data_IF_625277297520
#
_entry.id   IF_625277297520
#
_cell.length_a   1.000
_cell.length_b   1.000
_cell.length_c   1.000
_cell.angle_alpha   90.00
_cell.angle_beta   90.00
_cell.angle_gamma   90.00
#
_symmetry.space_group_name_H-M   'P 1'
#
loop_
_entity.id
_entity.type
_entity.pdbx_description
1 polymer ?
#
# COMPACT_ATOMS: atom_id res chain seq x y z
N UNK A 1 45.65 -21.43 -30.69
CA UNK A 1 44.45 -20.70 -31.32
C UNK A 1 43.97 -20.43 -30.11
N UNK A 2 44.35 -19.49 -29.03
CA UNK A 2 43.38 -19.00 -28.22
C UNK A 2 42.34 -17.44 -28.42
N UNK A 3 41.05 -18.66 -28.22
CA UNK A 3 39.76 -17.35 -28.62
C UNK A 3 39.99 -16.88 -27.66
N UNK A 4 39.79 -15.39 -27.23
CA UNK A 4 39.37 -14.67 -26.10
C UNK A 4 37.95 -14.60 -26.24
N UNK A 5 37.18 -14.68 -25.28
CA UNK A 5 35.99 -14.40 -25.69
C UNK A 5 35.85 -13.13 -24.58
N UNK A 6 35.40 -12.13 -25.43
CA UNK A 6 35.35 -10.94 -24.97
C UNK A 6 34.00 -10.60 -23.99
N UNK A 7 33.72 -10.75 -22.83
CA UNK A 7 32.54 -10.50 -21.65
C UNK A 7 32.73 -9.13 -21.67
N UNK A 8 31.18 -8.80 -22.48
CA UNK A 8 30.80 -7.33 -22.60
C UNK A 8 30.29 -6.74 -21.05
N UNK A 9 31.07 -6.26 -20.32
CA UNK A 9 29.91 -5.64 -19.41
C UNK A 9 28.85 -4.78 -19.66
N UNK A 10 27.84 -5.46 -19.51
CA UNK A 10 26.68 -4.37 -19.46
C UNK A 10 26.51 -3.27 -18.30
N UNK A 11 26.67 -2.32 -19.12
CA UNK A 11 26.55 -1.49 -18.20
C UNK A 11 25.17 -1.73 -17.35
N UNK A 12 25.35 -1.50 -15.86
CA UNK A 12 24.58 -2.06 -14.85
C UNK A 12 23.81 -0.06 -14.60
N UNK A 13 22.70 -0.14 -15.44
CA UNK A 13 21.79 1.09 -15.35
C UNK A 13 21.42 1.19 -13.83
N UNK A 14 21.66 1.11 -13.04
CA UNK A 14 21.43 1.40 -11.61
C UNK A 14 20.05 2.70 -12.24
N UNK A 15 18.76 2.24 -12.15
CA UNK A 15 17.94 3.37 -12.16
C UNK A 15 17.13 4.27 -10.51
N UNK A 16 18.30 4.71 -10.53
CA UNK A 16 17.74 5.29 -9.11
C UNK A 16 17.13 6.55 -10.25
N UNK A 17 15.45 6.64 -9.43
CA UNK A 17 14.32 7.53 -9.97
C UNK A 17 15.05 8.91 -9.44
N UNK A 18 15.50 9.32 -10.97
CA UNK A 18 16.15 10.84 -10.70
C UNK A 18 14.79 12.02 -10.45
N UNK A 19 15.13 13.55 -10.04
CA UNK A 19 14.47 13.92 -9.66
C UNK A 19 14.18 14.70 -11.02
N UNK A 20 13.13 15.31 -11.83
CA UNK A 20 12.55 16.09 -12.70
C UNK A 20 11.81 17.18 -12.21
N UNK A 21 11.34 18.09 -13.37
CA UNK A 21 10.60 18.87 -13.02
C UNK A 21 9.32 18.72 -12.35
N UNK A 22 9.01 17.33 -12.57
CA UNK A 22 7.47 16.83 -12.14
C UNK A 22 7.45 17.04 -10.40
N UNK A 23 8.86 17.29 -10.34
CA UNK A 23 8.97 17.10 -8.39
C UNK A 23 9.24 18.74 -7.66
N UNK A 24 8.96 19.92 -9.19
CA UNK A 24 9.11 21.26 -8.38
C UNK A 24 7.71 21.83 -7.34
N UNK A 25 8.56 22.10 -6.11
CA UNK A 25 7.33 22.49 -5.27
C UNK A 25 6.87 23.30 -5.36
N UNK A 26 7.01 24.29 -6.61
CA UNK A 26 6.71 25.19 -6.79
C UNK A 26 5.50 25.33 -8.18
N UNK A 27 5.32 24.16 -8.30
CA UNK A 27 4.15 23.95 -9.27
C UNK A 27 3.11 23.78 -8.87
N UNK A 28 2.21 24.67 -9.57
CA UNK A 28 0.41 24.73 -9.06
C UNK A 28 -0.32 24.12 -10.12
N UNK A 29 -1.41 23.95 -9.85
CA UNK A 29 -2.57 23.45 -10.73
C UNK A 29 -3.77 24.52 -10.82
N UNK A 30 -3.99 23.98 -12.36
CA UNK A 30 -5.42 25.27 -12.39
C UNK A 30 -6.58 24.55 -11.51
N UNK A 31 -7.11 23.36 -11.18
CA UNK A 31 -7.41 22.43 -10.19
C UNK A 31 -6.77 23.22 -8.68
N UNK A 32 -7.93 23.89 -8.23
CA UNK A 32 -7.54 24.73 -7.11
C UNK A 32 -7.22 24.16 -5.91
N UNK A 33 -7.73 23.12 -5.61
CA UNK A 33 -8.34 22.57 -4.53
C UNK A 33 -6.57 21.26 -4.54
N UNK A 34 -6.05 21.10 -5.25
CA UNK A 34 -4.81 20.76 -5.70
C UNK A 34 -4.03 21.05 -4.60
N UNK A 35 -4.05 22.60 -4.27
CA UNK A 35 -2.87 23.61 -4.10
C UNK A 35 -3.19 23.98 -2.95
N UNK A 36 -4.08 23.15 -1.97
CA UNK A 36 -4.10 23.44 -0.39
C UNK A 36 -2.82 23.14 0.47
N UNK A 37 -3.10 23.46 1.17
CA UNK A 37 -1.47 22.87 1.44
C UNK A 37 -1.91 21.61 2.66
N UNK A 38 -2.85 21.19 2.76
CA UNK A 38 -3.29 19.86 3.15
C UNK A 38 -3.60 18.80 2.53
N UNK A 39 -3.69 19.20 1.05
CA UNK A 39 -3.89 18.34 0.23
C UNK A 39 -3.51 17.02 -0.06
N UNK A 40 -4.10 16.60 0.31
CA UNK A 40 -3.42 14.60 -0.21
C UNK A 40 -3.01 14.33 -1.61
N UNK A 41 -3.52 14.87 -2.75
CA UNK A 41 -3.31 14.95 -4.06
C UNK A 41 -3.04 16.45 -4.88
N UNK A 42 -1.71 16.77 -4.48
CA UNK A 42 -1.41 18.28 -5.24
C UNK A 42 -0.36 17.65 -6.01
N UNK A 43 -0.40 18.53 -7.74
CA UNK A 43 0.44 18.03 -8.81
C UNK A 43 1.56 17.20 -9.13
N UNK A 44 1.73 17.40 -7.72
CA UNK A 44 3.54 16.12 -7.47
C UNK A 44 3.21 15.23 -6.84
N UNK A 45 1.63 14.75 -6.66
CA UNK A 45 1.32 13.01 -6.85
C UNK A 45 1.07 12.72 -7.67
N UNK A 46 -0.30 13.14 -8.21
CA UNK A 46 -0.93 12.36 -9.32
C UNK A 46 -0.90 11.26 -9.19
N UNK A 47 -1.81 10.14 -8.13
CA UNK A 47 -1.69 8.83 -8.18
C UNK A 47 -2.99 7.80 -8.97
N UNK A 48 -2.44 6.81 -8.97
CA UNK A 48 -3.60 6.09 -10.11
C UNK A 48 -4.61 5.86 -9.32
N UNK A 49 -5.90 5.51 -9.92
CA UNK A 49 -6.92 4.66 -9.10
C UNK A 49 -7.67 4.03 -10.00
N UNK A 50 -8.87 3.51 -9.72
CA UNK A 50 -10.21 2.97 -11.01
C UNK A 50 -11.23 3.67 -10.74
N UNK A 51 -12.07 4.24 -11.45
CA UNK A 51 -13.66 4.76 -10.79
C UNK A 51 -14.74 4.81 -11.88
N UNK A 52 -16.13 4.90 -11.90
CA UNK A 52 -17.16 5.36 -12.64
C UNK A 52 -17.82 6.27 -11.33
N UNK A 53 -18.51 6.85 -12.11
CA UNK A 53 -19.61 7.77 -11.99
C UNK A 53 -20.74 6.92 -10.88
N UNK A 54 -20.91 7.45 -9.56
CA UNK A 54 -21.29 6.54 -8.43
C UNK A 54 -23.01 6.62 -9.10
N UNK A 55 -23.42 5.44 -9.04
CA UNK A 55 -25.16 5.05 -9.09
C UNK A 55 -25.39 5.14 -10.74
N UNK A 56 -23.97 4.92 -11.56
CA UNK A 56 -23.60 4.72 -12.78
C UNK A 56 -23.31 3.18 -13.18
N UNK A 57 -24.04 2.79 -14.96
CA UNK A 57 -23.82 1.49 -15.04
C UNK A 57 -22.48 1.49 -16.28
N UNK A 58 -22.14 2.39 -15.91
CA UNK A 58 -20.57 2.76 -16.92
C UNK A 58 -19.64 1.92 -16.36
N UNK A 59 -18.86 1.46 -17.37
CA UNK A 59 -17.79 0.27 -17.05
C UNK A 59 -16.77 1.67 -16.29
N UNK A 60 -15.83 0.56 -15.33
CA UNK A 60 -15.07 1.52 -14.64
C UNK A 60 -13.84 1.59 -15.33
N UNK A 61 -12.94 2.89 -15.04
CA UNK A 61 -11.72 3.59 -15.59
C UNK A 61 -10.86 3.90 -15.09
N UNK A 62 -9.79 4.06 -15.43
CA UNK A 62 -8.40 4.69 -14.97
C UNK A 62 -8.89 6.24 -15.06
N UNK A 63 -8.42 6.64 -13.81
CA UNK A 63 -8.13 7.89 -13.12
C UNK A 63 -7.26 8.27 -12.55
N UNK A 64 -6.66 9.58 -12.02
CA UNK A 64 -5.69 10.51 -11.90
C UNK A 64 -6.01 11.63 -10.94
N UNK A 65 -5.95 10.93 -9.67
CA UNK A 65 -6.52 12.35 -8.26
C UNK A 65 -5.85 13.96 -8.79
N UNK A 66 -6.25 14.68 -8.90
CA UNK A 66 -5.80 15.50 -8.40
C UNK A 66 -6.72 16.55 -7.64
N UNK A 67 -6.44 17.37 -6.42
CA UNK A 67 -7.15 17.57 -5.17
C UNK A 67 -8.39 16.90 -5.29
N UNK A 68 -9.00 17.78 -4.95
CA UNK A 68 -10.96 16.93 -5.06
C UNK A 68 -11.73 16.41 -6.26
N UNK A 69 -10.85 16.40 -7.31
CA UNK A 69 -10.79 15.87 -8.96
C UNK A 69 -10.44 14.36 -9.00
N UNK A 70 -10.94 13.86 -9.88
CA UNK A 70 -10.37 12.63 -10.74
C UNK A 70 -10.00 12.99 -12.12
N UNK A 71 -9.06 13.23 -12.90
CA UNK A 71 -9.19 13.10 -14.37
C UNK A 71 -9.14 11.47 -14.86
N UNK A 72 -9.99 11.71 -15.73
CA UNK A 72 -10.27 10.67 -16.55
C UNK A 72 -8.87 10.37 -17.81
N UNK A 73 -8.67 9.26 -17.82
CA UNK A 73 -7.27 9.23 -18.35
C UNK A 73 -7.76 9.25 -19.92
N UNK A 74 -9.27 8.06 -20.40
CA UNK A 74 -9.41 7.74 -21.67
C UNK A 74 -10.37 9.13 -22.23
N UNK A 75 -10.85 9.83 -21.17
CA UNK A 75 -11.38 11.21 -21.92
C UNK A 75 -10.27 12.08 -22.04
N UNK A 76 -8.86 12.48 -21.27
CA UNK A 76 -8.00 13.07 -21.95
C UNK A 76 -7.51 12.86 -22.98
N UNK A 77 -7.10 11.15 -23.26
CA UNK A 77 -6.65 10.62 -24.36
C UNK A 77 -7.11 11.09 -25.55
N UNK A 78 -8.41 11.19 -25.87
CA UNK A 78 -9.94 11.11 -26.47
C UNK A 78 -9.60 12.76 -27.00
N UNK A 79 -8.83 13.98 -26.28
CA UNK A 79 -8.50 15.08 -26.85
C UNK A 79 -7.42 15.69 -26.75
N UNK A 80 -6.55 14.53 -27.04
CA UNK A 80 -5.24 14.28 -27.30
C UNK A 80 -3.96 14.95 -26.96
N UNK A 81 -4.62 15.27 -25.14
CA UNK A 81 -4.09 15.96 -24.12
C UNK A 81 -2.10 15.67 -24.16
N UNK A 82 -2.33 14.14 -24.66
CA UNK A 82 -0.66 13.37 -24.79
C UNK A 82 0.10 13.47 -25.76
N UNK A 83 -0.59 14.18 -26.38
CA UNK A 83 0.07 14.48 -27.65
C UNK A 83 1.53 15.10 -27.75
N UNK A 84 2.19 14.81 -28.54
CA UNK A 84 3.75 14.81 -28.62
C UNK A 84 4.93 13.58 -27.60
N UNK A 85 4.17 12.76 -26.75
CA UNK A 85 4.99 12.20 -26.10
C UNK A 85 5.40 10.48 -27.13
N UNK A 86 6.38 10.46 -27.57
CA UNK A 86 6.50 8.73 -28.15
C UNK A 86 6.11 7.83 -27.13
N UNK A 87 6.46 8.01 -26.58
CA UNK A 87 6.24 6.70 -25.26
C UNK A 87 4.72 6.34 -25.41
N UNK A 88 3.60 7.80 -25.06
CA UNK A 88 2.11 7.31 -25.14
C UNK A 88 1.53 7.89 -26.10
N UNK A 89 2.28 6.96 -27.64
CA UNK A 89 1.49 6.96 -28.77
C UNK A 89 1.58 5.26 -29.44
N UNK A 90 0.38 4.93 -29.79
CA UNK A 90 0.41 4.02 -30.05
C UNK A 90 -0.50 3.13 -29.63
N UNK A 91 -0.81 1.74 -30.12
CA UNK A 91 -1.90 0.73 -29.97
C UNK A 91 -1.68 0.57 -28.52
N UNK A 92 -0.94 -0.23 -27.93
CA UNK A 92 -0.41 -0.62 -26.80
C UNK A 92 -0.78 0.27 -25.41
N UNK A 93 -0.33 1.75 -25.15
CA UNK A 93 -1.12 2.77 -24.56
C UNK A 93 -2.57 3.02 -24.43
N UNK A 94 -2.90 3.01 -25.92
CA UNK A 94 -4.23 3.34 -26.05
C UNK A 94 -5.26 2.58 -25.30
N UNK A 95 -5.11 1.23 -25.76
CA UNK A 95 -5.26 -0.26 -25.05
C UNK A 95 -5.50 -0.21 -23.66
N UNK A 96 -4.04 0.33 -23.16
CA UNK A 96 -3.88 -0.09 -21.47
C UNK A 96 -5.04 1.22 -21.04
N UNK A 97 -4.94 2.52 -21.08
CA UNK A 97 -5.62 3.38 -20.75
C UNK A 97 -7.11 3.19 -20.37
N UNK A 98 -7.57 2.73 -21.18
CA UNK A 98 -8.91 1.99 -22.11
C UNK A 98 -9.55 0.83 -21.05
N UNK A 99 -8.81 0.19 -20.26
CA UNK A 99 -9.24 -1.01 -19.40
C UNK A 99 -9.38 -0.61 -18.43
N UNK A 100 -10.39 -1.15 -17.79
CA UNK A 100 -11.19 -0.99 -16.37
C UNK A 100 -10.33 -1.07 -15.28
N UNK A 101 -9.15 -1.77 -15.25
CA UNK A 101 -8.40 -1.73 -14.34
C UNK A 101 -6.64 -1.79 -14.78
N UNK A 102 -6.17 -1.23 -13.40
CA UNK A 102 -4.00 -0.83 -14.21
C UNK A 102 -3.69 -1.94 -14.84
N UNK A 103 -3.86 -3.11 -14.49
CA UNK A 103 -2.67 -4.18 -15.23
C UNK A 103 -2.14 -3.72 -16.27
N UNK A 104 -2.84 -3.60 -17.83
CA UNK A 104 -2.44 -3.24 -18.85
C UNK A 104 -1.47 -2.24 -18.57
N UNK A 105 -1.83 -1.09 -18.28
CA UNK A 105 -1.03 0.36 -17.84
C UNK A 105 0.35 -0.28 -16.91
N UNK A 106 0.11 -1.07 -15.58
CA UNK A 106 1.59 -1.46 -15.00
C UNK A 106 2.46 -2.36 -15.73
N UNK A 107 2.07 -3.08 -16.78
CA UNK A 107 2.80 -3.98 -17.78
C UNK A 107 3.94 -3.10 -18.56
N UNK A 108 3.66 -1.92 -18.75
CA UNK A 108 3.99 -0.98 -19.62
C UNK A 108 5.33 -0.24 -19.52
N UNK A 109 5.94 -0.89 -18.36
CA UNK A 109 6.92 0.05 -17.75
C UNK A 109 7.08 1.17 -17.32
N UNK A 110 8.62 1.63 -16.68
CA UNK A 110 9.40 2.90 -15.90
C UNK A 110 9.12 3.60 -17.02
N UNK A 111 9.56 3.24 -18.49
CA UNK A 111 9.41 4.61 -19.52
C UNK A 111 8.44 4.90 -19.95
N UNK A 112 7.09 4.12 -20.00
CA UNK A 112 5.64 4.39 -20.05
C UNK A 112 5.25 5.52 -18.90
N UNK A 113 5.34 5.06 -17.80
CA UNK A 113 4.70 5.53 -16.57
C UNK A 113 5.41 7.08 -16.05
N UNK A 114 6.59 6.93 -16.54
CA UNK A 114 7.11 8.45 -16.50
C UNK A 114 7.03 9.53 -17.44
N UNK A 115 6.63 9.20 -18.81
CA UNK A 115 6.34 9.77 -20.04
C UNK A 115 5.08 10.29 -19.57
N UNK A 116 3.89 9.26 -18.99
CA UNK A 116 2.51 10.13 -18.89
C UNK A 116 2.63 10.48 -17.31
N UNK A 117 3.51 10.66 -16.56
CA UNK A 117 3.29 11.42 -15.58
C UNK A 117 4.19 12.96 -15.60
N UNK A 118 5.13 12.90 -16.54
CA UNK A 118 5.71 14.06 -17.27
C UNK A 118 3.94 14.87 -18.13
N UNK A 119 3.73 14.23 -18.89
CA UNK A 119 2.54 14.38 -19.73
C UNK A 119 1.04 15.82 -19.03
N UNK A 120 0.79 14.14 -17.60
CA UNK A 120 0.07 15.18 -16.78
C UNK A 120 0.62 16.23 -15.88
N UNK A 121 1.72 16.20 -15.62
CA UNK A 121 1.96 17.00 -14.69
C UNK A 121 1.98 18.39 -15.54
N UNK A 122 2.04 18.05 -16.89
CA UNK A 122 2.37 19.68 -17.99
C UNK A 122 1.23 20.13 -18.62
N UNK A 123 -0.27 19.34 -18.79
CA UNK A 123 -1.36 19.42 -18.88
C UNK A 123 -2.27 20.21 -17.38
N UNK A 124 -1.93 19.30 -16.28
CA UNK A 124 -2.60 19.96 -15.46
C UNK A 124 -1.77 20.94 -14.51
N UNK A 125 -0.79 21.78 -15.11
CA UNK A 125 -0.34 22.89 -14.25
C UNK A 125 -1.11 24.34 -14.38
N UNK A 126 -1.28 25.11 -14.05
CA UNK A 126 -1.59 26.69 -13.96
C UNK A 126 -1.41 27.23 -15.11
N UNK A 127 -0.58 27.26 -15.82
CA UNK A 127 -0.42 27.72 -17.16
C UNK A 127 -0.07 26.60 -18.65
N UNK A 128 -1.38 25.33 -18.38
CA UNK A 128 -1.54 24.84 -19.18
C UNK A 128 -2.51 25.31 -20.06
N UNK A 129 -2.45 24.72 -21.38
CA UNK A 129 -3.34 25.02 -22.60
C UNK A 129 -4.93 24.11 -22.85
N UNK A 130 -5.67 24.83 -23.43
CA UNK A 130 -7.10 24.04 -23.51
C UNK A 130 -7.80 23.52 -22.44
N UNK A 131 -7.43 24.27 -21.37
CA UNK A 131 -8.20 24.20 -20.38
C UNK A 131 -10.05 23.52 -20.24
N UNK A 132 -10.92 24.18 -21.01
CA UNK A 132 -11.48 24.29 -21.13
C UNK A 132 -12.13 22.63 -21.42
N UNK A 133 -11.10 22.02 -22.60
CA UNK A 133 -11.56 20.63 -22.76
C UNK A 133 -11.30 19.47 -21.82
N UNK A 134 -10.01 20.11 -20.97
CA UNK A 134 -9.48 19.08 -19.89
C UNK A 134 -10.49 19.47 -18.51
N UNK A 135 -11.08 20.43 -18.50
CA UNK A 135 -12.28 20.47 -17.46
C UNK A 135 -13.10 19.73 -17.61
N UNK A 136 -13.95 19.23 -18.89
CA UNK A 136 -15.16 18.46 -19.27
C UNK A 136 -13.97 16.46 -18.75
N UNK A 137 -13.16 16.43 -18.76
CA UNK A 137 -12.60 15.37 -18.31
C UNK A 137 -12.23 14.65 -16.67
N UNK A 138 -12.98 15.91 -15.54
CA UNK A 138 -12.79 15.78 -14.81
C UNK A 138 -14.33 15.72 -14.26
N UNK A 139 -14.20 14.65 -13.01
CA UNK A 139 -15.02 14.44 -12.50
C UNK A 139 -14.59 14.39 -10.82
N UNK A 140 -15.76 15.16 -9.89
CA UNK A 140 -15.63 15.02 -8.30
C UNK A 140 -15.27 13.81 -7.46
N UNK A 141 -14.20 13.86 -7.13
CA UNK A 141 -14.13 12.47 -5.50
C UNK A 141 -15.45 12.37 -5.42
N UNK A 142 -16.11 13.01 -5.08
CA UNK A 142 -17.47 12.97 -3.79
C UNK A 142 -18.42 12.44 -4.93
N UNK A 143 -18.32 12.65 -5.99
CA UNK A 143 -19.47 11.84 -7.15
C UNK A 143 -18.99 10.43 -7.66
N UNK A 144 -17.63 10.29 -7.05
CA UNK A 144 -17.32 8.25 -8.08
C UNK A 144 -17.66 7.63 -6.78
N UNK A 145 -17.65 6.40 -7.55
CA UNK A 145 -17.40 4.96 -6.97
C UNK A 145 -16.39 4.02 -7.47
N UNK A 146 -15.33 3.84 -6.42
CA UNK A 146 -14.12 3.14 -6.76
C UNK A 146 -14.21 1.82 -6.66
N UNK A 147 -13.29 1.23 -7.73
CA UNK A 147 -12.96 -0.26 -7.55
C UNK A 147 -11.83 -0.56 -7.11
N UNK A 148 -11.24 -1.83 -7.22
CA UNK A 148 -9.86 -2.52 -6.84
C UNK A 148 -9.05 -1.69 -8.22
N UNK A 149 -7.56 -1.25 -7.70
CA UNK A 149 -7.40 -0.39 -8.84
C UNK A 149 -7.00 -1.69 -10.20
N UNK A 150 -6.52 -2.58 -9.57
CA UNK A 150 -5.65 -3.32 -10.05
C UNK A 150 -6.71 -5.46 -10.11
N UNK A 151 -7.10 -5.72 -11.35
CA UNK A 151 -7.26 -7.30 -10.99
C UNK A 151 -5.86 -7.90 -9.97
N UNK A 152 -6.06 -7.97 -8.84
CA UNK A 152 -5.09 -8.93 -8.10
C UNK A 152 -4.83 -10.40 -8.31
N UNK A 153 -4.06 -11.02 -8.88
CA UNK A 153 -3.84 -12.32 -9.11
C UNK A 153 -3.50 -12.86 -7.94
N UNK A 154 -1.80 -12.90 -7.39
CA UNK A 154 -1.57 -13.24 -6.49
C UNK A 154 -1.62 -11.88 -4.91
N UNK A 155 -1.74 -12.60 -3.82
CA UNK A 155 -1.58 -11.43 -2.61
C UNK A 155 -0.35 -12.29 -1.92
N UNK A 156 1.07 -11.90 -1.90
CA UNK A 156 1.98 -12.11 -0.72
C UNK A 156 2.16 -11.22 0.19
N UNK A 157 1.93 -11.44 1.72
CA UNK A 157 1.86 -10.74 2.65
C UNK A 157 3.34 -10.74 3.96
N UNK A 158 3.81 -10.05 3.92
CA UNK A 158 5.17 -10.28 4.35
C UNK A 158 5.19 -9.21 5.73
N UNK A 159 6.21 -9.28 6.72
CA UNK A 159 6.60 -9.01 8.02
C UNK A 159 7.35 -7.97 8.26
N UNK A 160 7.37 -6.86 7.76
CA UNK A 160 8.86 -5.88 7.80
C UNK A 160 8.90 -5.71 8.65
N UNK A 161 8.04 -4.89 9.94
CA UNK A 161 8.68 -4.15 10.93
C UNK A 161 9.13 -5.05 12.42
N UNK A 162 10.32 -4.83 12.52
CA UNK A 162 11.10 -5.16 13.25
C UNK A 162 10.05 -5.32 14.99
N UNK A 163 9.49 -4.11 15.09
CA UNK A 163 8.73 -3.39 16.40
C UNK A 163 7.61 -4.56 16.59
N UNK A 164 6.52 -4.42 14.93
CA UNK A 164 5.85 -5.53 15.11
C UNK A 164 6.11 -6.80 16.15
N UNK A 165 7.12 -7.11 15.02
CA UNK A 165 7.70 -8.96 15.14
C UNK A 165 7.73 -8.91 16.85
N UNK A 166 8.31 -7.89 17.45
CA UNK A 166 9.04 -8.39 18.81
C UNK A 166 7.83 -7.69 19.67
N UNK A 167 6.65 -7.02 19.52
CA UNK A 167 6.04 -7.11 20.33
C UNK A 167 4.99 -8.18 20.36
N UNK A 168 4.44 -8.56 19.46
CA UNK A 168 3.60 -9.73 19.45
C UNK A 168 4.61 -10.89 19.76
N UNK A 169 5.99 -11.15 19.60
CA UNK A 169 6.36 -12.57 19.54
C UNK A 169 6.57 -12.27 21.33
N UNK A 170 6.90 -10.83 22.24
CA UNK A 170 6.90 -11.05 23.65
C UNK A 170 5.44 -11.59 23.99
N UNK A 171 4.50 -11.27 23.68
CA UNK A 171 3.28 -12.23 23.63
C UNK A 171 3.13 -13.25 24.17
N UNK A 172 3.88 -14.67 22.85
CA UNK A 172 4.22 -15.76 22.59
C UNK A 172 5.14 -16.81 23.11
N UNK A 173 6.61 -15.74 23.14
CA UNK A 173 7.91 -15.90 23.68
C UNK A 173 8.14 -15.24 24.17
N UNK A 174 8.16 -14.51 25.43
CA UNK A 174 8.64 -13.65 26.21
C UNK A 174 10.29 -13.53 26.34
N UNK A 175 10.84 -14.86 26.25
CA UNK A 175 12.36 -14.82 26.62
C UNK A 175 12.91 -14.74 25.15
N UNK A 176 12.33 -15.40 23.67
CA UNK A 176 13.06 -15.15 22.59
C UNK A 176 12.00 -14.73 21.38
N UNK A 177 11.45 -13.07 21.36
CA UNK A 177 10.58 -13.10 21.03
C UNK A 177 10.43 -12.98 19.32
N UNK A 178 11.94 -12.78 18.82
CA UNK A 178 12.18 -12.90 17.26
C UNK A 178 12.65 -14.37 17.15
N UNK A 179 11.94 -14.96 15.99
CA UNK A 179 12.79 -16.25 15.61
C UNK A 179 14.24 -16.05 14.68
N UNK A 180 14.89 -17.00 15.00
CA UNK A 180 16.54 -16.65 14.65
C UNK A 180 16.43 -16.02 12.82
N UNK A 181 15.35 -16.46 12.33
CA UNK A 181 15.56 -16.40 10.79
C UNK A 181 15.46 -14.79 10.38
N UNK A 182 14.53 -14.02 11.47
CA UNK A 182 13.66 -13.39 10.93
C UNK A 182 14.44 -11.93 10.51
N UNK A 183 15.93 -11.70 11.20
CA UNK A 183 16.83 -10.70 10.54
C UNK A 183 17.59 -11.24 9.36
N UNK A 184 17.65 -12.12 8.77
CA UNK A 184 18.33 -12.76 7.58
C UNK A 184 17.10 -12.85 6.50
N UNK A 185 15.88 -12.87 6.31
CA UNK A 185 14.93 -12.94 5.15
C UNK A 185 13.94 -12.44 5.43
N UNK A 186 13.16 -11.50 4.66
CA UNK A 186 11.93 -11.42 4.30
C UNK A 186 11.03 -12.04 4.61
N UNK A 187 10.68 -12.17 5.96
CA UNK A 187 9.40 -13.74 6.23
C UNK A 187 8.13 -12.81 5.60
N UNK A 188 7.21 -14.15 4.39
CA UNK A 188 6.21 -13.33 3.85
C UNK A 188 5.36 -14.77 3.87
N UNK A 189 3.83 -14.70 3.44
CA UNK A 189 3.10 -16.14 3.51
C UNK A 189 2.55 -15.36 2.27
N UNK A 190 1.28 -16.58 1.94
CA UNK A 190 0.58 -16.50 0.66
C UNK A 190 -1.03 -16.27 1.26
N UNK A 191 -1.23 -14.61 0.71
CA UNK A 191 -2.61 -14.35 1.14
C UNK A 191 -3.37 -15.02 0.76
N UNK A 192 -4.80 -14.01 1.10
CA UNK A 192 -6.28 -14.60 -0.39
C UNK A 192 -6.35 -12.96 -1.00
N UNK A 193 -6.14 -13.21 -2.41
CA UNK A 193 -6.38 -12.16 -3.12
C UNK A 193 -7.95 -12.11 -3.16
N UNK A 194 -8.90 -12.99 -3.77
CA UNK A 194 -10.09 -12.53 -4.20
C UNK A 194 -10.85 -12.28 -2.87
N UNK A 195 -10.19 -11.86 -1.84
CA UNK A 195 -11.18 -10.96 -0.41
C UNK A 195 -10.69 -9.58 -0.31
N UNK A 196 -9.97 -9.36 -1.29
CA UNK A 196 -8.95 -7.50 -1.10
C UNK A 196 -10.37 -6.72 -1.06
N UNK A 197 -11.15 -6.07 -0.96
CA UNK A 197 -11.55 -5.10 -1.24
C UNK A 197 -11.48 -3.50 -1.03
N UNK A 198 -11.91 -2.80 -2.27
CA UNK A 198 -11.41 -1.34 -1.57
C UNK A 198 -12.06 -0.68 -0.60
N UNK A 199 -11.46 0.50 0.10
CA UNK A 199 -11.96 1.91 1.01
C UNK A 199 -13.66 1.65 0.79
N UNK A 200 -13.86 2.06 2.30
CA UNK A 200 -15.57 1.79 2.05
C UNK A 200 -16.13 0.07 2.26
N UNK A 201 -15.07 -0.85 2.47
CA UNK A 201 -15.96 -2.55 2.73
C UNK A 201 -16.42 -2.38 3.74
N UNK A 202 -17.48 -2.94 3.66
CA UNK A 202 -17.78 -3.97 4.96
C UNK A 202 -18.05 -5.46 4.88
N UNK A 203 -17.65 -5.69 5.84
CA UNK A 203 -17.73 -7.27 6.01
C UNK A 203 -18.04 -7.99 7.28
N UNK A 204 -18.28 -9.12 7.45
CA UNK A 204 -18.69 -9.61 8.48
C UNK A 204 -17.82 -10.39 9.31
N UNK A 205 -17.92 -10.06 10.63
CA UNK A 205 -17.11 -11.07 11.47
C UNK A 205 -17.19 -12.29 11.51
N UNK A 206 -15.89 -12.84 11.16
CA UNK A 206 -16.14 -14.42 10.57
C UNK A 206 -16.36 -15.21 11.74
N UNK A 207 -16.46 -16.52 11.44
CA UNK A 207 -17.13 -17.34 12.29
C UNK A 207 -15.59 -18.77 12.08
N UNK A 208 -15.48 -19.37 13.27
CA UNK A 208 -14.60 -20.29 12.97
C UNK A 208 -14.09 -21.17 14.80
N UNK A 209 -13.09 -22.20 14.42
CA UNK A 209 -12.81 -22.65 15.36
C UNK A 209 -12.12 -21.80 16.63
N UNK A 210 -12.23 -21.45 17.44
CA UNK A 210 -11.07 -20.72 18.69
C UNK A 210 -11.15 -22.25 19.69
N UNK A 211 -9.89 -22.48 20.36
CA UNK A 211 -9.96 -22.67 21.41
C UNK A 211 -9.10 -22.03 22.71
N UNK A 212 -9.79 -21.67 23.64
CA UNK A 212 -9.08 -20.93 24.85
C UNK A 212 -8.52 -21.74 25.54
N UNK A 213 -7.14 -20.93 26.09
CA UNK A 213 -6.04 -21.97 26.51
C UNK A 213 -6.46 -23.29 27.96
N UNK A 214 -7.67 -22.69 28.62
CA UNK A 214 -8.44 -23.45 29.68
C UNK A 214 -8.92 -24.33 29.25
N UNK A 215 -9.55 -24.62 27.83
CA UNK A 215 -10.77 -24.97 27.37
C UNK A 215 -10.04 -26.75 27.05
N UNK A 216 -10.51 -27.87 27.24
CA UNK A 216 -10.11 -29.34 26.28
C UNK A 216 -10.53 -29.46 24.98
N UNK A 217 -11.24 -28.67 24.42
CA UNK A 217 -11.47 -28.88 23.29
C UNK A 217 -11.99 -27.80 22.88
N UNK A 218 -11.62 -27.54 21.70
CA UNK A 218 -12.59 -26.30 20.47
C UNK A 218 -13.83 -25.99 20.48
N UNK A 219 -14.12 -24.41 20.12
CA UNK A 219 -15.55 -24.13 20.21
C UNK A 219 -15.68 -23.69 18.41
N UNK A 220 -16.73 -23.81 18.30
CA UNK A 220 -17.19 -22.94 16.87
C UNK A 220 -17.95 -22.22 16.96
N UNK A 221 -17.75 -20.82 16.35
CA UNK A 221 -18.29 -19.56 16.71
C UNK A 221 -17.66 -18.19 16.16
N UNK A 222 -18.38 -17.01 16.32
CA UNK A 222 -17.89 -15.69 16.11
C UNK A 222 -16.66 -15.65 16.45
N UNK A 223 -16.07 -15.23 15.88
CA UNK A 223 -14.56 -14.99 16.26
C UNK A 223 -14.48 -13.27 17.15
N UNK A 224 -13.77 -13.28 18.61
CA UNK A 224 -13.67 -12.66 19.43
C UNK A 224 -13.58 -11.31 19.67
N UNK A 225 -12.34 -12.11 18.93
CA UNK A 225 -10.57 -10.68 18.63
C UNK A 225 -10.31 -9.84 17.50
N UNK A 226 -11.50 -9.32 16.88
CA UNK A 226 -11.35 -8.97 15.78
C UNK A 226 -10.12 -7.65 15.93
N UNK A 227 -9.33 -7.92 14.68
CA UNK A 227 -8.55 -6.33 14.87
C UNK A 227 -7.89 -5.94 13.47
N UNK A 228 -7.39 -4.45 13.43
CA UNK A 228 -6.86 -4.93 12.19
C UNK A 228 -4.56 -4.22 11.97
N UNK A 229 -4.58 -4.12 10.83
CA UNK A 229 -3.39 -3.98 10.94
C UNK A 229 -2.94 -2.96 9.67
N UNK A 230 -2.18 -1.95 10.11
CA UNK A 230 -2.08 -0.98 9.44
C UNK A 230 -0.63 -1.61 8.96
N UNK A 231 -0.84 -1.39 7.42
CA UNK A 231 0.33 -2.09 6.19
C UNK A 231 0.24 -1.00 5.19
N UNK A 232 1.28 -0.91 4.27
CA UNK A 232 1.41 -0.79 3.13
C UNK A 232 1.48 -1.52 2.14
N UNK A 233 0.26 -1.40 1.21
CA UNK A 233 0.29 -2.53 -0.42
C UNK A 233 1.26 -1.70 -0.94
N UNK A 234 2.13 -2.70 -1.97
CA UNK A 234 2.91 -2.71 -3.27
C UNK A 234 2.66 -3.50 -4.35
N UNK A 235 2.33 -2.29 -5.30
CA UNK A 235 1.34 -3.08 -6.73
C UNK A 235 2.90 -2.89 -7.57
N UNK A 236 2.59 -4.82 -8.14
CA UNK A 236 4.23 -5.14 -9.05
C UNK A 236 3.27 -4.81 -10.33
N UNK A 237 4.75 -3.65 -11.18
CA UNK A 237 3.87 -3.04 -12.28
C UNK A 237 4.83 -4.16 -13.25
N UNK A 238 5.76 -3.74 -13.93
CA UNK A 238 6.81 -5.06 -15.02
C UNK A 238 6.24 -6.05 -14.37
N UNK A 239 6.33 -7.16 -14.92
CA UNK A 239 6.62 -8.85 -14.09
C UNK A 239 7.76 -9.15 -14.47
N UNK A 240 8.56 -10.27 -13.80
CA UNK A 240 8.97 -11.82 -14.71
C UNK A 240 8.49 -13.14 -15.22
N UNK A 241 9.38 -13.44 -16.27
CA UNK A 241 9.28 -14.53 -16.29
C UNK A 241 9.68 -15.92 -15.24
N UNK A 242 8.54 -16.80 -15.33
CA UNK A 242 8.91 -18.53 -14.27
C UNK A 242 10.51 -19.15 -14.73
N UNK A 243 11.20 -18.73 -13.64
CA UNK A 243 12.90 -18.99 -13.67
C UNK A 243 13.85 -17.35 -13.53
N UNK A 244 12.95 -16.67 -13.97
CA UNK A 244 14.01 -14.97 -13.46
C UNK A 244 13.65 -14.93 -12.53
N UNK A 245 14.87 -13.97 -12.07
CA UNK A 245 15.46 -13.49 -10.68
C UNK A 245 15.24 -11.67 -11.10
N UNK A 246 14.60 -11.19 -10.35
CA UNK A 246 14.80 -9.81 -10.43
C UNK A 246 15.77 -9.47 -9.27
N UNK A 247 16.99 -8.59 -9.60
CA UNK A 247 18.21 -8.24 -8.63
C UNK A 247 18.06 -7.09 -7.74
N UNK A 248 18.42 -6.57 -6.91
CA UNK A 248 18.13 -5.63 -6.09
C UNK A 248 18.17 -4.30 -6.94
N UNK A 249 19.03 -4.22 -7.75
CA UNK A 249 19.19 -3.25 -8.67
C UNK A 249 18.63 -2.99 -9.92
N UNK A 250 17.00 -3.60 -9.87
CA UNK A 250 15.84 -3.85 -10.75
C UNK A 250 14.64 -3.57 -10.08
N UNK A 251 14.98 -4.41 -9.00
CA UNK A 251 13.25 -4.58 -7.96
C UNK A 251 12.61 -3.37 -7.85
N UNK A 252 13.06 -2.08 -7.75
CA UNK A 252 12.24 -0.91 -7.89
C UNK A 252 12.00 -0.54 -9.06
N UNK A 253 12.51 -1.12 -10.38
CA UNK A 253 11.54 -1.32 -11.70
C UNK A 253 10.57 -1.63 -12.03
N UNK A 254 10.71 -2.36 -11.29
CA UNK A 254 9.42 -3.75 -11.34
C UNK A 254 7.88 -3.28 -10.06
N UNK A 255 7.81 -2.10 -9.56
CA UNK A 255 6.80 -1.54 -8.27
C UNK A 255 6.68 -0.54 -9.51
N UNK A 256 5.05 -0.39 -9.72
CA UNK A 256 4.47 0.35 -10.23
C UNK A 256 4.18 1.57 -8.66
N UNK A 257 3.67 0.82 -7.74
CA UNK A 257 3.45 2.16 -6.80
C UNK A 257 2.97 1.28 -5.63
N UNK A 258 2.80 2.55 -4.30
CA UNK A 258 2.33 1.42 -3.50
C UNK A 258 0.81 2.43 -2.76
N UNK A 259 0.08 1.75 -1.91
CA UNK A 259 -1.05 2.24 -1.72
C UNK A 259 -1.34 2.18 -0.03
N UNK A 260 -2.51 2.15 0.91
CA UNK A 260 -2.00 1.65 2.01
C UNK A 260 -3.41 0.48 1.64
N UNK A 261 -3.00 -0.57 3.25
CA UNK A 261 -3.66 -1.67 2.84
C UNK A 261 -3.95 -1.95 4.64
N UNK A 262 -5.12 -2.72 5.03
CA UNK A 262 -5.18 -3.02 6.49
C UNK A 262 -5.72 -4.78 6.17
N UNK A 263 -5.04 -5.33 6.37
CA UNK A 263 -4.72 -6.70 7.09
C UNK A 263 -5.88 -7.12 8.17
N UNK A 264 -6.79 -7.58 7.95
CA UNK A 264 -8.26 -7.40 9.32
C UNK A 264 -7.53 -9.37 10.02
N UNK A 265 -7.77 -9.05 11.21
CA UNK A 265 -6.84 -10.25 11.31
C UNK A 265 -8.46 -10.92 12.97
N UNK A 266 -8.75 -12.20 12.95
CA UNK A 266 -8.99 -12.85 13.76
C UNK A 266 -8.31 -13.07 15.15
N UNK A 267 -7.77 -12.97 16.50
CA UNK A 267 -6.37 -12.77 16.46
C UNK A 267 -7.01 -14.11 17.81
N UNK A 268 -8.21 -14.66 17.83
CA UNK A 268 -8.43 -15.67 18.35
C UNK A 268 -8.66 -17.52 17.42
N UNK A 269 -9.04 -17.15 16.30
CA UNK A 269 -8.79 -17.69 15.19
C UNK A 269 -7.37 -17.75 15.01
N UNK A 270 -6.48 -16.65 15.13
CA UNK A 270 -5.19 -17.08 14.68
C UNK A 270 -4.28 -17.87 16.15
N UNK A 271 -4.77 -17.37 16.79
CA UNK A 271 -3.84 -18.26 17.75
C UNK A 271 -4.20 -20.12 18.00
N UNK A 272 -5.43 -20.35 17.44
CA UNK A 272 -6.05 -21.67 16.96
C UNK A 272 -5.21 -22.53 16.06
N UNK A 273 -4.80 -21.99 14.73
CA UNK A 273 -4.44 -22.34 13.77
C UNK A 273 -3.48 -22.20 13.12
N UNK A 274 -2.53 -21.01 13.55
CA UNK A 274 -1.50 -20.67 12.49
C UNK A 274 -0.40 -21.30 12.39
N UNK A 275 -0.41 -22.70 13.16
CA UNK A 275 0.64 -23.35 13.28
C UNK A 275 -0.12 -24.72 12.65
N UNK A 276 1.03 -25.82 11.76
CA UNK A 276 1.89 -25.53 11.38
C UNK A 276 2.46 -24.52 10.03
N UNK A 277 1.44 -24.27 8.88
CA UNK A 277 1.59 -23.60 8.05
C UNK A 277 1.04 -22.39 8.16
N UNK A 278 1.39 -21.30 8.98
CA UNK A 278 0.97 -20.24 8.83
C UNK A 278 -0.95 -19.53 9.25
N UNK A 279 -1.17 -18.27 9.38
CA UNK A 279 -2.35 -17.81 8.98
C UNK A 279 -3.41 -18.50 7.95
N UNK A 280 -4.84 -18.79 8.59
CA UNK A 280 -5.53 -18.68 7.42
C UNK A 280 -6.93 -17.94 7.70
N UNK A 281 -7.96 -19.19 8.64
CA UNK A 281 -9.16 -18.27 8.30
C UNK A 281 -9.06 -17.24 9.20
N UNK A 282 -7.65 -17.03 10.10
CA UNK A 282 -7.58 -15.70 10.47
C UNK A 282 -7.79 -14.43 9.88
N UNK A 283 -7.34 -14.54 8.71
CA UNK A 283 -6.73 -13.49 7.60
C UNK A 283 -7.67 -13.19 6.15
N UNK A 284 -7.86 -14.92 6.01
CA UNK A 284 -8.74 -14.77 4.59
C UNK A 284 -10.43 -13.99 4.10
N UNK A 285 -10.24 -13.87 5.24
CA UNK A 285 -11.90 -13.16 5.21
C UNK A 285 -12.02 -11.96 4.44
N UNK A 286 -11.06 -10.83 4.81
CA UNK A 286 -11.10 -9.63 4.30
C UNK A 286 -9.70 -9.13 4.29
N UNK A 287 -9.38 -8.03 3.34
CA UNK A 287 -8.30 -7.34 3.63
C UNK A 287 -9.12 -6.21 2.40
N UNK A 288 -8.35 -4.75 2.87
CA UNK A 288 -9.24 -3.57 2.62
C UNK A 288 -7.93 -2.81 1.37
N UNK A 289 -8.03 -2.19 0.60
CA UNK A 289 -6.75 -1.45 0.32
C UNK A 289 -7.64 -0.02 0.29
N UNK A 290 -6.67 0.99 0.07
CA UNK A 290 -6.94 2.85 -0.77
C UNK A 290 -7.16 2.22 -2.29
N UNK A 291 -8.43 3.11 -2.69
CA UNK A 291 -8.28 3.43 -4.33
C UNK A 291 -6.93 4.06 -5.01
N UNK A 292 -6.38 4.52 -4.63
CA UNK A 292 -5.26 5.20 -4.87
C UNK A 292 -4.04 4.62 -5.00
N UNK A 293 -3.39 4.35 -5.61
CA UNK A 293 -2.05 4.21 -5.92
C UNK A 293 -0.83 5.08 -6.48
N UNK A 294 0.04 5.45 -4.93
CA UNK A 294 0.93 6.31 -5.52
C UNK A 294 1.98 6.20 -5.77
N UNK A 295 2.68 6.56 -6.84
CA UNK A 295 3.96 6.01 -8.24
C UNK A 295 5.23 6.04 -7.01
N UNK A 296 6.26 5.06 -7.29
CA UNK A 296 7.56 5.49 -6.53
C UNK A 296 7.98 6.62 -7.08
N UNK A 297 7.80 7.04 -8.39
CA UNK A 297 8.28 8.61 -8.91
C UNK A 297 8.32 9.62 -8.29
N UNK A 298 6.48 9.72 -7.79
CA UNK A 298 6.10 10.99 -6.96
C UNK A 298 6.34 10.80 -5.38
N UNK A 299 7.34 9.93 -4.93
CA UNK A 299 7.87 9.15 -3.90
C UNK A 299 9.09 9.51 -3.66
N UNK A 300 9.72 10.08 -4.72
CA UNK A 300 11.35 10.12 -5.00
C UNK A 300 12.14 11.28 -3.81
N UNK A 301 11.24 12.41 -4.10
CA UNK A 301 11.66 13.35 -2.76
C UNK A 301 11.69 12.95 -1.51
N UNK A 302 10.61 11.67 -1.18
CA UNK A 302 10.54 11.24 0.15
C UNK A 302 11.46 10.12 0.43
N UNK A 303 11.93 9.80 -0.18
CA UNK A 303 13.21 8.99 0.16
C UNK A 303 14.02 8.99 1.27
N UNK A 304 14.71 8.04 2.41
CA UNK A 304 15.60 8.48 3.34
C UNK A 304 16.56 6.81 3.16
N UNK A 305 17.97 7.38 3.70
CA UNK A 305 18.49 5.84 4.08
C UNK A 305 17.47 5.22 4.69
N UNK A 306 17.80 4.17 4.62
CA UNK A 306 17.82 2.48 5.18
C UNK A 306 19.05 2.21 6.41
N UNK A 307 18.24 2.03 7.65
CA UNK A 307 19.41 1.81 8.86
C UNK A 307 19.12 0.32 9.17
N UNK A 308 20.19 -0.59 9.70
CA UNK A 308 20.19 -1.58 10.58
C UNK A 308 20.86 -0.81 11.63
N UNK A 309 20.33 -1.80 13.25
CA UNK A 309 20.97 -1.42 14.03
C UNK A 309 22.59 -2.65 14.05
N UNK A 310 23.68 -1.22 14.08
CA UNK A 310 25.29 -2.01 14.01
C UNK A 310 25.18 -3.50 14.70
N UNK A 311 24.80 -3.98 15.47
CA UNK A 311 24.39 -5.01 16.18
C UNK A 311 23.86 -6.01 15.49
N UNK A 312 23.21 -5.97 14.34
CA UNK A 312 22.47 -7.07 13.68
C UNK A 312 23.29 -7.39 12.43
N UNK A 313 22.89 -8.40 11.87
CA UNK A 313 23.54 -9.02 11.40
C UNK A 313 23.23 -8.14 9.38
N UNK A 314 24.32 -8.37 8.93
CA UNK A 314 23.83 -7.39 7.44
C UNK A 314 23.17 -8.29 6.72
N UNK A 315 22.11 -7.86 5.66
CA UNK A 315 21.76 -8.71 5.04
C UNK A 315 22.78 -9.57 3.59
N UNK A 316 22.34 -10.59 3.26
CA UNK A 316 22.93 -11.54 2.74
C UNK A 316 23.33 -10.87 1.05
N UNK A 317 24.14 -11.14 0.64
CA UNK A 317 24.73 -10.15 -0.60
C UNK A 317 23.51 -9.78 -1.85
N UNK A 318 22.76 -11.24 -1.88
CA UNK A 318 21.27 -11.13 -3.25
C UNK A 318 20.44 -9.90 -2.17
N UNK A 319 20.32 -9.56 -1.13
CA UNK A 319 19.24 -8.55 -0.37
C UNK A 319 20.40 -7.46 -0.46
N UNK A 320 21.12 -7.00 -0.51
CA UNK A 320 22.18 -5.61 -0.37
C UNK A 320 23.20 -5.07 -1.94
N UNK A 321 22.20 -3.80 -1.72
CA UNK A 321 22.67 -2.85 -2.94
C UNK A 321 23.08 -1.63 -2.33
N UNK A 322 23.98 -0.74 -2.94
CA UNK A 322 24.75 0.19 -2.27
C UNK A 322 23.69 1.33 -1.82
N UNK A 323 23.01 1.67 -3.09
CA UNK A 323 22.02 2.90 -2.95
C UNK A 323 21.02 2.04 -2.25
N UNK A 324 20.55 1.27 -1.70
CA UNK A 324 20.06 0.94 -0.23
C UNK A 324 19.98 1.72 0.88
N UNK A 325 21.57 1.62 1.12
CA UNK A 325 21.79 2.62 2.53
C UNK A 325 21.55 3.51 2.37
N UNK A 326 21.52 4.71 1.17
CA UNK A 326 21.21 6.08 1.06
C UNK A 326 19.68 6.90 0.80
N UNK A 327 18.94 5.49 -0.06
CA UNK A 327 17.61 5.91 -0.21
C UNK A 327 16.46 4.80 -0.16
N UNK A 328 16.48 3.56 0.17
CA UNK A 328 16.10 2.54 0.03
C UNK A 328 14.78 2.57 1.13
N UNK A 329 14.21 3.44 2.22
CA UNK A 329 13.08 3.64 3.01
C UNK A 329 12.63 5.03 2.31
N UNK A 330 11.18 4.62 2.78
CA UNK A 330 10.11 5.83 2.51
C UNK A 330 9.62 6.45 3.76
N UNK A 331 9.93 7.61 3.74
CA UNK A 331 9.51 8.62 4.74
C UNK A 331 8.15 8.98 4.85
N UNK A 332 6.84 8.24 5.07
CA UNK A 332 5.59 7.88 4.91
C UNK A 332 4.78 7.85 6.29
N UNK A 333 4.63 8.36 7.03
CA UNK A 333 3.49 8.80 8.13
C UNK A 333 2.13 7.77 7.51
N UNK A 334 2.35 7.39 9.00
CA UNK A 334 0.80 6.50 8.63
C UNK A 334 0.22 6.40 9.99
N UNK A 335 -1.14 6.50 10.00
CA UNK A 335 -2.32 7.00 10.83
C UNK A 335 -3.77 5.99 11.28
N UNK A 336 -3.97 5.30 12.20
CA UNK A 336 -5.27 4.59 12.21
C UNK A 336 -5.67 5.64 13.51
N UNK A 337 -7.52 5.66 12.77
CA UNK A 337 -8.47 5.96 13.72
C UNK A 337 -9.52 4.89 13.79
N UNK A 338 -10.51 4.84 14.78
CA UNK A 338 -11.73 4.27 15.02
C UNK A 338 -12.54 5.16 15.28
N UNK A 339 -13.67 4.96 14.56
CA UNK A 339 -15.18 5.48 14.48
C UNK A 339 -15.83 4.20 15.25
N UNK A 340 -16.61 4.28 16.41
CA UNK A 340 -17.46 4.10 16.84
C UNK A 340 -18.68 3.92 15.93
N UNK A 341 -19.87 2.61 16.07
CA UNK A 341 -21.50 3.45 15.75
C UNK A 341 -22.33 4.15 16.71
N UNK A 342 -21.61 4.31 17.98
CA UNK A 342 -21.94 5.03 18.99
C UNK A 342 -21.41 6.28 18.45
N UNK A 343 -20.32 6.90 18.11
CA UNK A 343 -19.77 7.83 17.72
C UNK A 343 -20.31 8.71 15.79
N UNK A 344 -20.46 7.49 15.54
CA UNK A 344 -21.37 7.85 14.10
C UNK A 344 -22.84 8.02 14.47
N UNK A 345 -23.33 7.73 15.30
CA UNK A 345 -24.68 7.99 15.92
C UNK A 345 -24.80 9.61 16.40
N UNK A 346 -23.88 10.11 17.24
CA UNK A 346 -23.79 11.26 18.16
C UNK A 346 -23.25 12.32 17.11
N UNK A 347 -22.98 12.00 15.53
CA UNK A 347 -21.56 12.74 15.50
C UNK A 347 -20.56 13.25 14.98
N UNK A 348 -20.47 12.54 16.35
CA UNK A 348 -18.53 12.47 16.62
C UNK A 348 -17.38 12.24 15.60
N UNK A 349 -16.26 12.99 15.95
CA UNK A 349 -15.49 12.25 15.12
C UNK A 349 -14.20 11.32 15.07
N UNK A 350 -14.04 10.40 14.75
CA UNK A 350 -13.35 9.66 14.39
C UNK A 350 -11.95 9.72 15.97
N UNK A 351 -11.79 9.18 16.53
CA UNK A 351 -10.59 8.79 17.71
C UNK A 351 -9.44 8.07 17.01
N UNK A 352 -8.07 9.16 17.16
CA UNK A 352 -7.22 8.42 16.59
C UNK A 352 -6.72 7.59 18.11
N UNK A 353 -5.97 6.59 17.47
CA UNK A 353 -5.80 5.18 17.90
C UNK A 353 -3.77 5.34 18.18
N UNK A 354 -3.23 5.59 16.90
CA UNK A 354 -1.83 5.63 16.83
C UNK A 354 -1.17 6.04 15.55
N UNK A 355 0.00 6.44 15.51
CA UNK A 355 0.96 6.87 14.31
C UNK A 355 2.26 5.63 14.52
N UNK A 356 2.47 5.64 13.07
CA UNK A 356 3.97 5.24 13.11
C UNK A 356 4.78 6.06 11.66
N UNK A 357 5.40 5.02 11.26
CA UNK A 357 6.09 5.77 10.41
C UNK A 357 6.59 4.15 9.20
N UNK A 358 6.59 4.53 7.66
CA UNK A 358 7.01 3.43 7.33
C UNK A 358 8.75 2.73 7.10
N UNK A 359 9.19 4.65 7.29
CA UNK A 359 10.70 4.35 7.34
C UNK A 359 11.46 3.41 8.57
N UNK A 360 10.78 3.09 9.31
CA UNK A 360 10.91 2.34 10.02
C UNK A 360 11.09 0.79 10.13
N UNK A 361 10.41 0.59 8.64
CA UNK A 361 10.25 -1.38 7.93
C UNK A 361 11.76 -1.35 8.35
N UNK A 362 12.49 -2.24 8.86
CA UNK A 362 13.55 -3.53 8.66
C UNK A 362 13.77 -3.99 7.29
N UNK A 363 12.69 -4.21 6.77
CA UNK A 363 13.19 -4.78 5.46
C UNK A 363 12.33 -3.85 4.20
N UNK A 364 13.06 -3.92 3.23
CA UNK A 364 12.77 -2.56 1.97
C UNK A 364 11.69 -2.97 0.78
N UNK A 365 11.03 -2.46 0.30
CA UNK A 365 9.88 -2.78 -1.23
C UNK A 365 11.07 -3.75 -1.64
N UNK A 366 12.31 -3.18 -2.21
CA UNK A 366 13.49 -3.63 -2.78
C UNK A 366 13.34 -5.50 -2.42
N UNK A 367 14.08 -5.11 -1.67
CA UNK A 367 14.24 -6.51 -0.61
C UNK A 367 13.24 -7.54 -0.76
N UNK A 368 11.71 -6.95 -0.80
CA UNK A 368 10.60 -7.88 -0.81
C UNK A 368 10.64 -8.41 -1.99
N UNK A 369 11.00 -7.04 -2.92
CA UNK A 369 10.80 -8.07 -4.78
C UNK A 369 11.15 -9.15 -5.05
N UNK A 370 12.81 -8.81 -4.33
CA UNK A 370 14.03 -9.58 -4.86
C UNK A 370 14.25 -10.84 -3.81
N UNK A 371 13.85 -11.13 -2.87
CA UNK A 371 13.21 -11.79 -1.98
C UNK A 371 12.47 -13.05 -2.76
N UNK A 372 10.83 -12.63 -3.37
CA UNK A 372 9.96 -13.14 -3.77
C UNK A 372 10.34 -13.80 -5.11
N UNK A 373 11.21 -13.83 -5.31
CA UNK A 373 11.58 -13.76 -6.78
C UNK A 373 12.98 -14.44 -6.95
N UNK A 374 13.97 -14.53 -5.91
CA UNK A 374 15.17 -14.97 -6.43
C UNK A 374 15.14 -16.83 -6.06
N UNK A 375 14.02 -17.70 -6.42
CA UNK A 375 14.17 -18.73 -5.99
C UNK A 375 13.28 -18.96 -7.47
N UNK A 376 13.33 -18.01 -8.74
CA UNK A 376 12.45 -17.96 -9.75
C UNK A 376 11.07 -18.21 -10.02
N UNK A 377 10.27 -17.58 -8.59
CA UNK A 377 8.93 -17.63 -8.82
C UNK A 377 9.03 -15.99 -9.93
N UNK A 378 7.65 -15.76 -10.43
CA UNK A 378 7.37 -15.13 -11.01
C UNK A 378 6.45 -14.13 -10.35
N UNK A 379 6.27 -13.01 -10.64
CA UNK A 379 5.75 -11.82 -10.29
C UNK A 379 4.63 -11.56 -12.13
N UNK A 380 3.66 -10.78 -11.69
CA UNK A 380 2.24 -10.74 -12.63
C UNK A 380 2.19 -8.81 -12.85
N UNK A 381 1.68 -8.05 -13.16
CA UNK A 381 0.95 -6.40 -13.44
C UNK A 381 0.15 -7.20 -12.47
N UNK A 382 -0.08 -5.89 -11.64
CA UNK A 382 -1.28 -6.16 -10.40
C UNK A 382 -0.59 -6.85 -9.10
N UNK A 383 0.19 -7.76 -8.96
CA UNK A 383 0.21 -8.35 -7.98
C UNK A 383 0.26 -7.76 -6.94
N UNK A 384 0.22 -7.83 -5.72
CA UNK A 384 -0.63 -7.20 -4.39
C UNK A 384 0.55 -7.80 -3.27
N UNK A 385 2.00 -7.03 -3.03
CA UNK A 385 2.89 -7.37 -2.03
C UNK A 385 2.02 -6.81 -0.71
N UNK A 386 1.81 -7.03 0.69
CA UNK A 386 1.64 -6.45 1.75
C UNK A 386 2.99 -6.30 2.67
N UNK A 387 3.51 -5.14 3.09
CA UNK A 387 4.13 -5.23 3.81
C UNK A 387 4.31 -5.82 5.45
N UNK A 388 3.33 -5.95 6.11
CA UNK A 388 3.02 -6.54 7.01
C UNK A 388 2.91 -5.58 7.93
N UNK A 389 2.56 -5.71 9.34
CA UNK A 389 1.97 -4.67 10.22
C UNK A 389 2.97 -3.75 10.24
N UNK A 390 2.71 -1.91 10.23
CA UNK A 390 3.72 -1.35 9.91
C UNK A 390 3.52 -0.52 11.76
N UNK A 391 4.72 -0.72 12.44
CA UNK A 391 4.74 -0.16 14.52
C UNK A 391 6.17 0.43 14.28
N UNK A 392 6.24 1.57 15.12
CA UNK A 392 7.51 1.71 15.16
C UNK A 392 7.64 1.65 16.34
N UNK A 393 9.09 2.29 17.88
CA UNK A 393 9.61 2.01 18.40
C UNK A 393 8.68 2.33 19.76
N UNK A 394 7.84 3.24 19.79
CA UNK A 394 7.11 3.40 20.94
C UNK A 394 5.83 2.60 20.55
N UNK A 395 4.93 2.46 22.21
CA UNK A 395 3.88 1.77 22.33
C UNK A 395 2.66 2.36 21.57
N UNK A 396 2.47 4.00 21.64
CA UNK A 396 1.75 4.62 20.92
C UNK A 396 1.79 4.53 19.17
N UNK A 397 2.94 3.84 18.42
CA UNK A 397 3.35 3.83 17.53
C UNK A 397 2.39 2.27 17.00
N UNK A 398 2.17 1.38 17.15
CA UNK A 398 1.77 0.58 17.58
C UNK A 398 0.52 0.61 16.21
N UNK A 399 0.72 -0.93 15.35
CA UNK A 399 -0.06 -0.81 14.44
C UNK A 399 -1.33 -1.69 13.82
N UNK A 400 -1.48 -2.21 15.28
CA UNK A 400 -2.70 -3.13 15.70
C UNK A 400 -3.10 -2.93 17.05
N UNK A 401 -4.60 -3.02 17.31
CA UNK A 401 -5.01 -3.31 18.75
C UNK A 401 -4.38 -4.59 19.54
N UNK A 402 -4.03 -5.49 18.72
CA UNK A 402 -3.21 -6.45 19.51
C UNK A 402 -1.94 -5.78 20.54
N UNK A 403 -1.20 -5.09 19.62
CA UNK A 403 0.06 -4.65 20.08
C UNK A 403 -0.61 -4.05 21.53
N UNK A 404 -1.69 -2.30 21.00
CA UNK A 404 -2.12 -1.47 21.68
C UNK A 404 -2.52 -1.69 23.44
N UNK A 405 -3.05 -2.93 23.45
CA UNK A 405 -3.90 -3.68 23.90
C UNK A 405 -3.11 -4.52 25.08
N UNK A 406 -1.88 -5.07 24.35
CA UNK A 406 -0.87 -6.14 25.07
C UNK A 406 -1.84 -7.48 24.93
N UNK A 407 -2.39 -7.82 24.32
CA UNK A 407 -3.33 -8.64 23.94
C UNK A 407 -4.50 -8.95 24.41
N UNK A 408 -5.13 -8.23 24.50
CA UNK A 408 -6.25 -7.74 25.02
C UNK A 408 -6.15 -7.72 26.87
N UNK A 409 -5.19 -7.24 27.59
CA UNK A 409 -4.85 -6.75 29.22
C UNK A 409 -5.26 -5.87 29.50
N UNK A 410 -4.93 -4.53 28.32
CA UNK A 410 -5.19 -3.67 28.58
C UNK A 410 -5.72 -2.67 27.74
N UNK A 411 -7.58 -2.28 28.42
CA UNK A 411 -8.35 -1.15 27.47
C UNK A 411 -7.85 -0.13 27.15
N UNK A 412 -8.08 0.01 26.04
CA UNK A 412 -8.44 1.69 25.21
C UNK A 412 -9.41 2.27 25.92
N UNK A 413 -9.04 3.60 26.31
CA UNK A 413 -10.75 4.62 26.32
C UNK A 413 -10.88 5.17 25.32
N UNK A 414 -12.12 5.55 25.12
CA UNK A 414 -12.35 6.42 23.91
C UNK A 414 -13.11 7.57 24.32
N UNK A 415 -13.09 8.59 23.41
CA UNK A 415 -13.01 9.92 24.12
C UNK A 415 -14.87 9.70 24.37
N UNK A 416 -15.95 9.31 23.60
CA UNK A 416 -16.85 9.06 24.39
C UNK A 416 -17.41 8.25 25.10
N UNK A 417 -16.51 8.01 26.11
CA UNK A 417 -17.03 6.80 27.09
C UNK A 417 -16.59 5.74 26.94
N UNK A 418 -16.50 4.57 25.39
CA UNK A 418 -16.72 3.26 25.58
C UNK A 418 -14.98 3.10 25.61
N UNK A 419 -15.39 1.86 25.80
CA UNK A 419 -13.57 0.91 25.61
C UNK A 419 -13.61 0.06 24.90
N UNK A 420 -12.07 -0.33 24.44
CA UNK A 420 -11.92 -1.33 23.28
C UNK A 420 -10.64 -2.25 24.31
N UNK A 421 -10.73 -3.64 23.97
CA UNK A 421 -9.84 -4.09 23.77
C UNK A 421 -9.69 -4.94 22.38
N UNK A 422 -10.30 -4.85 21.62
CA UNK A 422 -10.61 -5.80 20.15
C UNK A 422 -11.67 -4.67 19.92
N UNK A 423 -11.92 -5.14 18.29
CA UNK A 423 -13.27 -4.24 17.53
C UNK A 423 -14.14 -5.02 17.55
N UNK A 424 -15.50 -4.05 17.92
CA UNK A 424 -16.95 -4.83 18.01
C UNK A 424 -17.42 -4.04 16.67
N UNK A 425 -18.83 -5.12 17.00
CA UNK A 425 -19.74 -4.65 15.76
C UNK A 425 -19.92 -3.54 15.54
N UNK A 426 -19.79 -2.97 14.20
CA UNK A 426 -19.95 -1.65 13.80
C UNK A 426 -18.75 -0.66 14.15
N UNK A 427 -17.86 -0.90 14.18
CA UNK A 427 -16.62 -0.28 14.42
C UNK A 427 -15.90 -0.18 13.24
N UNK A 428 -15.52 1.13 12.44
CA UNK A 428 -15.01 1.41 11.28
C UNK A 428 -13.79 1.91 11.98
N UNK A 429 -12.35 1.05 11.01
CA UNK A 429 -11.27 1.73 10.98
C UNK A 429 -11.16 2.53 10.26
N UNK A 430 -10.15 3.08 9.95
CA UNK A 430 -9.96 4.53 8.99
C UNK A 430 -8.59 4.45 9.24
N UNK A 431 -7.20 3.99 8.40
CA UNK A 431 -6.48 4.43 7.62
C UNK A 431 -5.73 5.37 7.40
N UNK A 432 -4.83 6.21 7.27
CA UNK A 432 -4.57 7.33 6.52
C UNK A 432 -3.02 6.80 6.40
N UNK A 433 -2.39 7.46 5.31
CA UNK A 433 -1.17 7.34 4.79
C UNK A 433 -0.35 8.81 4.27
N UNK A 434 0.50 9.56 4.77
CA UNK A 434 1.16 10.49 3.61
C UNK A 434 2.73 10.87 3.89
N UNK A 435 3.66 11.26 3.24
CA UNK A 435 4.53 12.10 3.02
C UNK A 435 4.37 13.43 3.54
N UNK A 436 4.98 14.45 3.95
CA UNK A 436 5.56 15.57 4.68
C UNK A 436 7.24 15.87 5.07
N UNK A 437 7.64 16.58 4.06
CA UNK A 437 9.56 17.23 3.86
C UNK A 437 8.98 18.59 3.73
N UNK A 438 10.20 19.05 4.68
CA UNK A 438 10.31 20.59 4.83
C UNK A 438 10.60 20.93 3.65
N UNK A 439 10.03 22.06 2.75
CA UNK A 439 9.80 22.81 1.62
C UNK A 439 9.68 21.63 0.53
N UNK A 440 9.00 20.66 0.57
CA UNK A 440 8.06 19.81 -0.12
C UNK A 440 6.65 19.97 0.28
N UNK A 441 5.98 19.31 -0.82
CA UNK A 441 4.42 19.58 -0.49
C UNK A 441 4.02 18.24 0.17
N UNK A 442 2.88 18.06 0.69
CA UNK A 442 2.49 17.10 0.72
C UNK A 442 1.59 15.81 0.26
N UNK A 443 2.54 14.49 0.43
CA UNK A 443 1.51 13.64 -0.85
C UNK A 443 0.93 12.84 0.04
N UNK A 444 -0.37 12.85 0.03
CA UNK A 444 -0.90 11.81 0.45
C UNK A 444 -1.59 10.30 -0.01
N UNK A 445 -2.24 8.99 0.44
CA UNK A 445 -2.59 7.71 0.09
C UNK A 445 -4.08 7.54 -0.20
N UNK A 446 -5.12 9.04 0.41
CA UNK A 446 -6.20 9.01 0.36
C UNK A 446 -6.36 8.23 2.25
N UNK A 447 -8.07 7.51 1.99
CA UNK A 447 -7.63 6.75 3.30
C UNK A 447 -8.58 5.23 2.84
N UNK A 448 -8.62 4.31 3.97
CA UNK A 448 -8.46 2.96 3.92
C UNK A 448 -9.77 3.31 4.99
N UNK A 449 -10.92 2.81 4.71
CA UNK A 449 -12.19 3.03 5.50
C UNK A 449 -12.92 0.99 5.68
N UNK A 450 -12.83 1.26 6.35
CA UNK A 450 -13.50 -0.84 6.79
C UNK A 450 -14.30 -0.96 7.64
N UNK A 451 -15.36 -1.13 7.91
CA UNK A 451 -16.63 -1.76 9.39
C UNK A 451 -16.85 -2.94 8.87
N UNK A 452 -16.54 -3.50 10.21
CA UNK A 452 -16.99 -4.24 10.87
C UNK A 452 -18.16 -4.96 11.19
N UNK A 453 -18.97 -5.68 10.73
CA UNK A 453 -20.58 -5.96 10.61
C UNK A 453 -20.49 -7.41 11.56
N UNK A 454 -21.92 -7.70 12.19
CA UNK A 454 -22.25 -8.76 13.03
C UNK A 454 -22.04 -9.81 12.06
N UNK A 455 -21.33 -11.00 12.96
CA UNK A 455 -21.45 -12.67 12.29
C UNK A 455 -23.12 -12.60 11.69
N UNK A 456 -22.91 -13.53 10.57
CA UNK A 456 -24.41 -13.98 10.01
C UNK A 456 -24.69 -14.98 11.05
N UNK A 457 -26.20 -14.86 11.90
CA UNK A 457 -26.65 -16.08 12.55
C UNK A 457 -26.94 -17.35 11.91
#
# INVERSE_FOLDING_TARGET
>A
VKTSVKTSVKDSITMTIQLNETHNPELRSWVASANQPDSDFPIQNLPFGVFRRHGSHQAFRIGVAIGDQILDLAAAHAIHAFAGYTELQGGHFTTAINAPYLNALMALGTPVWSALRLALSRVLRADAKHLAALQNCLLPQSAAEYALPAQIGDYTDFYTSLHHATAVGKLFRPDNPLLPNYKWVPIGYHGRASSIGVSGQQFRRPVAQTKPPTAETPVFGPAKRMDYELEIGIFIGQGNAPGDVISMDQAEAHVFGLCLLNDWSARDVQAWEYQPLGPFLAKNFATTISPWVVTLEALAPYRQAWQRNAADPQPLPYLDAPDLRDSGAFDIQLEVLLQTEKMRADGAAPQRLSTSNFRDSYWTVAQLVTHHTVNGCNLNPGDLLGSGTQSGPAPEEAGSLLELTEGGKKSIALSNGEQRLFLEDGDTVILRGWTQKQGLPRIGFGEVTGTLLPARS
#
